data_IF_788383491201
#
_entry.id   IF_788383491201
#
_cell.length_a   1.000
_cell.length_b   1.000
_cell.length_c   1.000
_cell.angle_alpha   90.00
_cell.angle_beta   90.00
_cell.angle_gamma   90.00
#
_symmetry.space_group_name_H-M   'P 1'
#
loop_
_entity.id
_entity.type
_entity.pdbx_description
1 polymer ?
#
# COMPACT_ATOMS: atom_id res chain seq x y z
N UNK A 1 14.88 -49.18 -27.31
CA UNK A 1 14.38 -47.85 -26.28
C UNK A 1 14.97 -46.47 -26.99
N UNK A 2 14.32 -45.81 -26.49
CA UNK A 2 14.66 -43.99 -26.64
C UNK A 2 13.98 -42.96 -27.90
N UNK A 3 12.68 -43.20 -27.41
CA UNK A 3 12.10 -41.96 -28.19
C UNK A 3 11.04 -41.16 -27.65
N UNK A 4 10.88 -41.65 -26.50
CA UNK A 4 9.65 -40.59 -25.60
C UNK A 4 10.04 -39.81 -24.41
N UNK A 5 11.29 -39.90 -24.28
CA UNK A 5 12.32 -38.54 -23.95
C UNK A 5 11.95 -37.42 -24.52
N UNK A 6 12.14 -37.25 -25.54
CA UNK A 6 12.36 -35.63 -26.22
C UNK A 6 11.16 -34.99 -26.78
N UNK A 7 10.40 -35.60 -26.43
CA UNK A 7 8.98 -34.65 -26.48
C UNK A 7 8.15 -34.04 -25.18
N UNK A 8 8.70 -34.33 -23.98
CA UNK A 8 8.52 -33.76 -22.64
C UNK A 8 9.77 -32.88 -22.57
N UNK A 9 10.37 -33.02 -22.97
CA UNK A 9 12.36 -31.98 -22.76
C UNK A 9 11.60 -30.90 -23.59
N UNK A 10 11.23 -31.10 -25.16
CA UNK A 10 10.70 -29.56 -26.06
C UNK A 10 9.31 -29.32 -25.58
N UNK A 11 8.76 -30.00 -24.47
CA UNK A 11 7.48 -28.96 -24.45
C UNK A 11 7.77 -28.53 -22.93
N UNK A 12 8.46 -28.82 -22.17
CA UNK A 12 9.02 -28.15 -21.02
C UNK A 12 10.08 -27.29 -21.26
N UNK A 13 11.17 -27.36 -22.58
CA UNK A 13 11.44 -26.14 -22.90
C UNK A 13 11.09 -25.18 -23.25
N UNK A 14 9.92 -25.51 -24.83
CA UNK A 14 9.09 -24.55 -24.73
C UNK A 14 8.32 -23.88 -23.94
N UNK A 15 7.58 -23.61 -23.08
CA UNK A 15 7.05 -23.31 -21.87
C UNK A 15 7.47 -22.79 -21.01
N UNK A 16 9.21 -22.80 -21.04
CA UNK A 16 9.92 -22.26 -19.76
C UNK A 16 10.74 -20.67 -20.54
N UNK A 17 10.73 -21.29 -22.33
CA UNK A 17 11.14 -20.14 -22.58
C UNK A 17 10.26 -18.88 -22.88
N UNK A 18 9.06 -19.40 -23.21
CA UNK A 18 7.74 -18.76 -23.37
C UNK A 18 7.92 -17.87 -21.55
N UNK A 19 7.84 -18.98 -20.68
CA UNK A 19 7.76 -17.82 -19.78
C UNK A 19 8.72 -16.74 -19.00
N UNK A 20 10.03 -17.49 -19.44
CA UNK A 20 11.24 -16.47 -19.64
C UNK A 20 11.31 -15.10 -20.18
N UNK A 21 10.68 -15.65 -21.96
CA UNK A 21 10.25 -14.58 -22.68
C UNK A 21 9.35 -13.45 -22.03
N UNK A 22 7.97 -14.40 -21.58
CA UNK A 22 6.77 -13.01 -21.00
C UNK A 22 7.36 -12.07 -19.66
N UNK A 23 8.39 -13.20 -18.43
CA UNK A 23 9.34 -12.32 -17.77
C UNK A 23 9.76 -11.40 -18.06
N UNK A 24 10.84 -11.17 -19.23
CA UNK A 24 11.75 -10.27 -19.57
C UNK A 24 10.69 -9.33 -20.22
N UNK A 25 9.53 -9.24 -20.73
CA UNK A 25 8.91 -8.13 -21.60
C UNK A 25 8.03 -7.77 -20.50
N UNK A 26 7.56 -7.99 -19.11
CA UNK A 26 6.88 -7.59 -18.56
C UNK A 26 7.98 -6.59 -17.35
N UNK A 27 8.80 -7.22 -17.33
CA UNK A 27 10.57 -5.93 -17.01
C UNK A 27 10.83 -4.98 -17.92
N UNK A 28 10.69 -5.37 -19.32
CA UNK A 28 11.31 -4.54 -19.91
C UNK A 28 9.99 -2.79 -19.92
N UNK A 29 9.09 -3.62 -19.79
CA UNK A 29 7.95 -2.59 -20.18
C UNK A 29 7.91 -1.50 -18.58
N UNK A 30 8.31 -2.49 -17.69
CA UNK A 30 8.63 -2.31 -15.90
C UNK A 30 9.87 -0.84 -16.36
N UNK A 31 10.64 -1.05 -17.03
CA UNK A 31 12.26 0.13 -17.46
C UNK A 31 11.33 1.57 -18.10
N UNK A 32 10.60 0.76 -19.04
CA UNK A 32 9.47 1.77 -19.88
C UNK A 32 8.92 2.57 -19.03
N UNK A 33 7.86 2.35 -18.08
CA UNK A 33 7.12 2.96 -17.14
C UNK A 33 7.40 3.84 -16.31
N UNK A 34 9.11 3.04 -16.23
CA UNK A 34 9.49 3.67 -14.79
C UNK A 34 9.14 3.10 -13.52
N UNK A 35 8.88 2.20 -13.31
CA UNK A 35 7.77 1.04 -12.18
C UNK A 35 8.32 1.35 -11.40
N UNK A 36 7.69 1.69 -10.19
CA UNK A 36 8.20 1.61 -8.72
C UNK A 36 8.48 0.33 -8.09
N UNK A 37 9.50 -0.33 -8.05
CA UNK A 37 9.64 -1.24 -6.88
C UNK A 37 9.52 -1.51 -5.62
N UNK A 38 8.89 -1.53 -5.48
CA UNK A 38 9.04 -2.13 -3.50
C UNK A 38 9.91 -3.27 -3.02
N UNK A 39 10.96 -3.21 -2.53
CA UNK A 39 12.01 -4.31 -2.18
C UNK A 39 11.99 -4.27 -0.61
N UNK A 40 11.31 -5.51 -0.24
CA UNK A 40 11.45 -6.32 0.86
C UNK A 40 12.52 -7.04 1.37
N UNK A 41 13.59 -7.16 2.37
CA UNK A 41 14.46 -7.94 2.10
C UNK A 41 14.66 -8.70 3.75
N UNK A 42 15.11 -10.09 3.50
CA UNK A 42 14.55 -10.95 4.49
C UNK A 42 16.25 -11.51 5.27
N UNK A 43 16.23 -11.44 5.88
CA UNK A 43 16.98 -12.91 7.25
C UNK A 43 16.33 -13.48 7.95
N UNK A 44 16.68 -14.96 7.48
CA UNK A 44 15.73 -15.87 7.80
C UNK A 44 14.41 -15.51 8.35
N UNK A 45 13.88 -15.48 7.29
CA UNK A 45 12.14 -15.76 7.36
C UNK A 45 12.13 -13.75 7.95
N UNK A 46 12.83 -12.98 8.75
CA UNK A 46 12.47 -11.49 9.58
C UNK A 46 12.88 -10.53 8.40
N UNK A 47 12.12 -9.52 8.59
CA UNK A 47 12.26 -8.27 7.09
C UNK A 47 13.17 -7.90 8.22
N UNK A 48 14.16 -7.20 7.29
CA UNK A 48 15.56 -6.24 7.68
C UNK A 48 15.21 -5.05 7.07
N UNK A 49 14.97 -5.14 5.52
CA UNK A 49 15.50 -3.84 5.32
C UNK A 49 13.95 -3.73 3.87
N UNK A 50 13.70 -2.17 3.74
CA UNK A 50 12.82 -1.58 3.03
C UNK A 50 13.14 -0.71 2.06
N UNK A 51 13.43 -1.47 1.23
CA UNK A 51 14.31 -0.22 0.13
C UNK A 51 13.28 0.20 -1.24
N UNK A 52 12.88 1.46 -1.85
CA UNK A 52 12.09 1.60 -3.26
C UNK A 52 13.48 1.66 -4.20
N UNK A 53 13.12 1.27 -5.66
CA UNK A 53 13.46 1.65 -6.10
C UNK A 53 13.35 1.65 -7.87
N UNK A 54 13.80 1.22 -8.74
CA UNK A 54 13.49 1.33 -10.37
C UNK A 54 13.82 -0.19 -11.03
N UNK A 55 13.60 -0.78 -11.65
CA UNK A 55 14.47 -1.79 -12.31
C UNK A 55 14.85 -0.30 -13.66
N UNK A 56 16.39 -0.88 -14.14
CA UNK A 56 17.20 0.14 -15.06
C UNK A 56 17.43 -0.85 -16.22
N UNK A 57 18.15 -2.39 -15.88
CA UNK A 57 18.52 -2.75 -16.98
C UNK A 57 18.14 -4.10 -16.90
N UNK A 58 17.84 -4.83 -17.37
CA UNK A 58 17.29 -6.65 -17.68
C UNK A 58 18.69 -7.46 -18.84
N UNK A 59 19.17 -8.36 -17.85
CA UNK A 59 19.86 -9.03 -18.82
C UNK A 59 19.65 -10.61 -18.58
N UNK A 60 20.02 -11.31 -19.69
CA UNK A 60 19.83 -12.60 -19.61
C UNK A 60 19.57 -13.65 -18.24
N UNK A 61 20.42 -12.95 -17.28
CA UNK A 61 20.81 -14.03 -16.18
C UNK A 61 20.70 -12.78 -14.78
N UNK A 62 20.57 -11.48 -15.11
CA UNK A 62 20.22 -10.57 -13.80
C UNK A 62 19.69 -9.58 -14.75
N UNK A 63 18.55 -8.75 -13.34
CA UNK A 63 18.18 -7.30 -13.17
C UNK A 63 19.37 -6.24 -12.45
N UNK A 64 19.27 -5.21 -13.08
CA UNK A 64 19.77 -3.83 -12.40
C UNK A 64 18.47 -3.26 -11.89
N UNK A 65 18.56 -2.82 -10.54
CA UNK A 65 17.81 -2.14 -9.93
C UNK A 65 18.36 -0.74 -9.17
N UNK A 66 17.81 0.54 -9.69
CA UNK A 66 18.53 1.93 -9.38
C UNK A 66 18.02 1.96 -7.78
N UNK A 67 18.55 2.16 -6.90
CA UNK A 67 17.67 2.53 -5.57
C UNK A 67 17.83 3.90 -5.59
N UNK A 68 16.48 4.32 -4.80
CA UNK A 68 15.72 5.87 -4.47
C UNK A 68 16.30 6.16 -3.15
N UNK A 69 16.69 7.15 -2.65
CA UNK A 69 16.37 7.96 -1.52
C UNK A 69 17.95 7.78 -0.61
N UNK A 70 18.95 8.08 -0.97
CA UNK A 70 20.11 7.75 -0.24
C UNK A 70 20.22 6.80 0.82
N UNK A 71 20.49 5.45 0.31
CA UNK A 71 20.77 4.69 0.92
C UNK A 71 22.14 3.97 2.18
N UNK A 72 21.86 3.65 2.76
CA UNK A 72 22.97 3.99 3.82
C UNK A 72 23.94 2.93 3.75
N UNK A 73 22.88 1.89 4.22
CA UNK A 73 23.68 0.63 3.79
C UNK A 73 22.95 -0.14 3.04
N UNK A 74 24.15 -1.00 1.72
CA UNK A 74 23.43 -1.82 0.50
C UNK A 74 23.12 -3.20 1.34
N UNK A 75 22.22 -3.65 0.80
CA UNK A 75 21.88 -5.05 0.95
C UNK A 75 23.06 -6.08 0.43
N UNK A 76 23.35 -6.71 2.01
CA UNK A 76 24.74 -8.00 0.77
C UNK A 76 24.10 -9.21 0.29
N UNK A 77 25.34 -9.34 -0.79
CA UNK A 77 24.90 -10.26 -1.24
C UNK A 77 24.78 -11.88 -1.06
N UNK A 78 23.98 -12.46 -1.64
CA UNK A 78 22.84 -13.82 -2.01
C UNK A 78 21.47 -13.21 -0.51
N UNK A 79 21.67 -12.02 -0.05
CA UNK A 79 20.55 -11.76 0.85
C UNK A 79 19.36 -11.51 0.00
N UNK A 80 17.89 -12.51 0.61
CA UNK A 80 16.52 -12.47 -0.05
C UNK A 80 16.18 -11.50 0.20
N UNK A 81 15.17 -10.58 -1.50
CA UNK A 81 14.42 -9.97 -1.23
C UNK A 81 13.16 -10.27 -2.41
N UNK A 82 12.18 -9.95 -1.54
CA UNK A 82 10.42 -9.52 -2.04
C UNK A 82 10.25 -8.47 -3.06
N UNK A 83 10.59 -8.58 -4.38
CA UNK A 83 10.00 -7.55 -5.44
C UNK A 83 9.21 -7.58 -5.53
N UNK A 84 7.92 -5.73 -4.98
CA UNK A 84 6.39 -5.70 -5.61
C UNK A 84 6.75 -4.38 -5.95
N UNK A 85 5.89 -4.48 -7.59
CA UNK A 85 5.70 -3.62 -8.75
C UNK A 85 4.45 -3.23 -9.67
N UNK A 86 4.00 -2.51 -9.94
CA UNK A 86 2.75 -2.56 -10.96
C UNK A 86 3.54 -2.04 -12.25
N UNK A 87 2.65 -2.88 -13.43
CA UNK A 87 3.02 -2.50 -14.53
C UNK A 87 1.43 -2.24 -15.33
N UNK A 88 1.59 -0.89 -16.53
CA UNK A 88 0.52 -0.83 -17.22
C UNK A 88 0.38 -1.47 -18.25
N UNK A 89 -0.63 -2.55 -18.32
CA UNK A 89 -0.82 -3.09 -19.12
C UNK A 89 -2.55 -3.29 -20.13
N UNK A 90 -2.40 -2.41 -21.41
CA UNK A 90 -4.01 -2.06 -22.02
C UNK A 90 -4.35 -1.34 -21.19
N UNK A 91 -4.01 -0.20 -20.11
CA UNK A 91 -4.58 0.78 -19.68
C UNK A 91 -5.14 0.01 -18.08
N UNK A 92 -4.86 -0.89 -18.07
CA UNK A 92 -5.34 -1.77 -16.59
C UNK A 92 -3.75 -1.54 -15.50
N UNK A 93 -3.64 -1.12 -14.19
CA UNK A 93 -2.42 -1.35 -13.43
C UNK A 93 -2.37 -2.93 -12.71
N UNK A 94 -1.24 -3.49 -13.60
CA UNK A 94 -1.47 -5.06 -13.09
C UNK A 94 0.25 -5.31 -11.97
N UNK A 95 -0.58 -5.79 -10.78
CA UNK A 95 0.52 -6.02 -9.57
C UNK A 95 1.22 -6.66 -9.75
N UNK A 96 2.25 -6.99 -9.99
CA UNK A 96 3.37 -8.45 -10.50
C UNK A 96 4.35 -8.33 -9.00
N UNK A 97 4.40 -9.31 -8.87
CA UNK A 97 5.78 -9.80 -7.56
C UNK A 97 6.91 -10.74 -8.01
N UNK A 98 8.23 -10.97 -7.16
CA UNK A 98 9.24 -12.24 -7.22
C UNK A 98 9.59 -12.09 -6.04
N UNK A 99 10.29 -13.36 -5.26
CA UNK A 99 11.59 -13.58 -5.13
C UNK A 99 12.65 -13.86 -5.54
N UNK A 100 13.71 -13.06 -5.27
CA UNK A 100 14.91 -13.48 -5.91
C UNK A 100 16.07 -13.15 -4.81
N UNK A 101 17.51 -12.67 -5.06
CA UNK A 101 19.16 -12.73 -4.42
C UNK A 101 19.59 -11.22 -5.00
N UNK A 102 20.02 -10.94 -3.88
CA UNK A 102 21.20 -9.75 -4.29
C UNK A 102 21.80 -10.40 -5.05
N UNK A 103 22.99 -10.21 -6.01
CA UNK A 103 24.04 -10.82 -7.08
C UNK A 103 24.93 -9.64 -6.29
N UNK A 104 24.86 -8.76 -6.72
CA UNK A 104 25.74 -7.09 -6.12
C UNK A 104 25.38 -6.20 -5.86
N UNK A 105 25.94 -5.39 -5.43
CA UNK A 105 25.70 -4.06 -4.74
C UNK A 105 26.84 -3.14 -5.03
N UNK A 106 26.77 -1.85 -5.61
CA UNK A 106 27.60 -0.93 -6.16
C UNK A 106 27.03 0.37 -5.70
N UNK A 107 28.34 1.23 -6.07
CA UNK A 107 28.02 3.11 -5.99
C UNK A 107 28.22 3.51 -7.33
N UNK A 108 27.75 4.20 -7.64
CA UNK A 108 27.92 4.86 -9.15
C UNK A 108 28.02 6.79 -8.58
N UNK A 109 28.60 7.51 -8.86
CA UNK A 109 28.46 8.76 -9.02
C UNK A 109 27.43 9.68 -7.54
N UNK A 110 27.33 8.58 -6.35
CA UNK A 110 26.65 9.17 -5.41
C UNK A 110 25.11 7.98 -5.75
N UNK A 111 24.79 7.34 -7.02
CA UNK A 111 23.99 6.48 -6.94
C UNK A 111 23.91 5.62 -6.72
N UNK A 112 22.97 4.60 -5.98
CA UNK A 112 23.21 2.79 -5.79
C UNK A 112 22.37 2.00 -6.74
N UNK A 113 22.98 1.11 -7.02
CA UNK A 113 22.62 -0.03 -8.00
C UNK A 113 22.58 -1.89 -6.62
N UNK A 114 21.71 -2.14 -7.16
CA UNK A 114 21.92 -3.75 -7.10
C UNK A 114 21.65 -4.30 -8.52
N UNK A 115 22.11 -5.73 -8.25
CA UNK A 115 21.98 -6.77 -9.32
C UNK A 115 21.40 -7.55 -8.83
N UNK A 116 19.75 -8.34 -9.60
CA UNK A 116 19.48 -9.25 -8.69
C UNK A 116 19.07 -10.30 -9.89
N UNK A 117 19.40 -11.72 -8.83
CA UNK A 117 18.82 -12.93 -9.93
C UNK A 117 17.75 -12.13 -10.84
N UNK A 118 17.87 -12.60 -12.03
CA UNK A 118 16.42 -12.80 -12.94
C UNK A 118 15.41 -13.94 -12.57
N UNK A 119 13.94 -13.31 -12.09
CA UNK A 119 13.51 -14.19 -11.63
C UNK A 119 12.68 -15.26 -12.53
N UNK A 120 12.74 -16.31 -12.10
CA UNK A 120 11.98 -17.82 -13.11
C UNK A 120 10.76 -17.69 -13.30
N UNK A 121 9.96 -16.71 -12.72
CA UNK A 121 8.38 -16.52 -13.11
C UNK A 121 7.78 -15.24 -12.18
N UNK A 122 6.96 -14.27 -12.83
CA UNK A 122 6.36 -13.21 -12.02
C UNK A 122 5.08 -14.38 -10.99
N UNK A 123 4.61 -13.66 -9.88
CA UNK A 123 3.21 -13.45 -9.46
C UNK A 123 2.58 -12.47 -9.84
N UNK A 124 1.16 -12.66 -9.36
CA UNK A 124 0.52 -11.43 -9.14
C UNK A 124 -0.12 -11.02 -7.81
N UNK A 125 0.65 -11.09 -7.12
CA UNK A 125 0.17 -10.80 -5.52
C UNK A 125 0.79 -9.60 -5.37
N UNK A 126 -0.38 -8.88 -4.54
CA UNK A 126 -0.16 -7.55 -4.26
C UNK A 126 0.51 -7.54 -2.95
N UNK A 127 1.52 -6.71 -2.61
CA UNK A 127 2.06 -6.50 -1.72
C UNK A 127 1.30 -6.43 -0.20
N UNK A 128 -0.12 -5.91 -0.54
CA UNK A 128 -0.81 -5.60 0.59
C UNK A 128 -1.95 -6.31 0.66
N UNK A 129 -1.80 -7.31 1.73
CA UNK A 129 -3.40 -8.02 1.83
C UNK A 129 -4.95 -7.31 2.05
N UNK A 130 -4.89 -6.37 2.43
CA UNK A 130 -5.85 -5.34 2.65
C UNK A 130 -5.74 -3.96 1.52
N UNK A 131 -7.21 -4.02 0.81
CA UNK A 131 -7.56 -2.76 -0.29
C UNK A 131 -7.26 -1.54 0.68
N UNK A 132 -6.64 -0.49 -0.15
CA UNK A 132 -6.49 1.14 0.76
C UNK A 132 -7.52 2.09 -0.23
N UNK A 133 -8.27 2.46 0.56
CA UNK A 133 -9.08 3.71 -0.14
C UNK A 133 -8.56 5.01 0.33
N UNK A 134 -8.26 6.09 -0.33
CA UNK A 134 -7.89 7.66 0.16
C UNK A 134 -9.20 7.95 0.91
N UNK A 135 -9.53 8.34 2.27
CA UNK A 135 -10.22 8.73 2.75
C UNK A 135 -9.95 9.95 3.77
N UNK A 136 -10.96 11.06 3.96
CA UNK A 136 -10.61 11.97 4.58
C UNK A 136 -11.55 11.49 5.91
N UNK A 137 -10.88 12.45 7.17
CA UNK A 137 -11.73 12.14 8.76
C UNK A 137 -13.10 12.21 8.26
N UNK A 138 -13.60 13.20 7.79
CA UNK A 138 -15.13 13.98 7.47
C UNK A 138 -15.76 12.59 6.95
N UNK A 139 -15.13 11.69 5.77
CA UNK A 139 -15.62 10.26 5.75
C UNK A 139 -16.22 9.18 6.70
N UNK A 140 -15.77 9.65 7.83
CA UNK A 140 -15.84 9.00 9.27
C UNK A 140 -16.52 9.92 10.03
N UNK A 141 -17.96 9.03 10.22
CA UNK A 141 -18.75 9.67 11.64
C UNK A 141 -18.31 9.88 12.72
N UNK A 142 -17.81 10.49 14.19
CA UNK A 142 -16.78 10.59 15.13
C UNK A 142 -15.91 10.03 15.02
N UNK A 143 -15.02 10.26 13.94
CA UNK A 143 -13.53 10.39 13.79
C UNK A 143 -12.92 10.76 15.43
N UNK A 144 -11.73 9.97 15.84
CA UNK A 144 -11.09 10.26 17.02
C UNK A 144 -10.07 9.60 17.16
N UNK A 145 -8.58 10.08 17.53
CA UNK A 145 -7.53 9.58 17.63
C UNK A 145 -6.87 9.74 18.89
N UNK A 146 -6.33 8.75 19.50
CA UNK A 146 -5.14 8.88 21.07
C UNK A 146 -4.32 8.47 20.52
N UNK A 147 -3.43 9.19 21.37
CA UNK A 147 -1.78 8.47 22.03
C UNK A 147 -1.72 7.96 23.07
N UNK A 148 -1.15 6.29 23.22
CA UNK A 148 -1.20 5.69 23.99
C UNK A 148 0.21 5.97 24.60
N UNK A 149 0.21 6.80 25.71
CA UNK A 149 1.29 7.08 26.64
C UNK A 149 1.31 5.93 27.87
N UNK A 150 2.48 5.12 27.54
CA UNK A 150 3.31 4.28 28.94
C UNK A 150 2.97 5.16 29.94
N UNK A 151 2.99 4.66 31.45
CA UNK A 151 2.72 4.90 32.44
C UNK A 151 2.76 4.00 33.62
N UNK A 152 3.98 4.06 33.90
CA UNK A 152 4.12 2.63 35.17
C UNK A 152 3.48 2.86 36.11
N UNK A 153 2.53 1.66 36.20
CA UNK A 153 1.51 2.06 37.66
C UNK A 153 2.55 0.88 38.81
N UNK A 154 2.66 2.36 39.55
CA UNK A 154 3.66 2.04 40.52
C UNK A 154 3.16 0.82 41.65
N UNK A 155 1.84 0.56 41.88
CA UNK A 155 1.46 -0.58 42.63
C UNK A 155 1.03 -2.08 41.82
N UNK A 156 1.16 -1.48 40.66
CA UNK A 156 0.91 -2.75 40.13
C UNK A 156 2.41 -3.78 39.20
N UNK A 157 3.62 -2.83 39.58
CA UNK A 157 4.97 -2.96 38.83
C UNK A 157 4.30 -3.45 37.23
N UNK A 158 3.15 -2.90 37.08
CA UNK A 158 2.78 -3.10 34.94
C UNK A 158 3.19 -1.97 34.68
N UNK A 159 2.92 -1.58 33.36
CA UNK A 159 2.88 -0.40 31.77
C UNK A 159 1.53 -0.45 31.62
N UNK A 160 0.83 0.61 32.31
CA UNK A 160 -0.51 0.77 31.27
C UNK A 160 -0.38 2.28 30.79
N UNK A 161 -1.25 1.94 29.25
CA UNK A 161 -1.36 2.66 28.49
C UNK A 161 -2.18 3.71 29.22
N UNK A 162 -2.12 4.99 29.23
CA UNK A 162 -2.85 6.31 29.72
C UNK A 162 -3.14 6.65 28.09
N UNK A 163 -4.27 6.94 27.47
CA UNK A 163 -5.00 7.42 26.39
C UNK A 163 -5.39 9.34 26.00
N UNK A 164 -4.07 9.77 25.35
CA UNK A 164 -4.32 11.09 26.03
C UNK A 164 -5.06 11.57 23.81
N UNK A 165 -5.85 12.33 24.05
CA UNK A 165 -6.11 12.54 22.80
C UNK A 165 -5.73 13.59 21.64
N UNK A 166 -5.76 13.32 20.72
CA UNK A 166 -5.25 14.29 19.60
C UNK A 166 -5.73 15.10 19.04
N UNK A 167 -5.66 16.38 19.41
CA UNK A 167 -7.16 17.28 18.36
C UNK A 167 -7.07 16.91 16.75
N UNK A 168 -8.16 16.72 16.29
CA UNK A 168 -8.27 16.81 15.42
C UNK A 168 -7.97 17.41 14.23
N UNK A 169 -7.76 18.51 14.62
CA UNK A 169 -7.25 20.04 13.84
C UNK A 169 -5.30 19.73 13.44
N UNK A 170 -4.86 18.86 14.41
CA UNK A 170 -3.27 18.16 14.23
C UNK A 170 -3.23 16.74 13.48
N UNK A 171 -4.34 16.55 13.31
CA UNK A 171 -5.04 14.83 12.42
C UNK A 171 -5.46 15.10 10.58
N UNK A 172 -4.79 14.49 10.16
CA UNK A 172 -5.35 14.52 8.67
C UNK A 172 -5.31 13.01 8.03
N UNK A 173 -6.72 12.55 7.94
CA UNK A 173 -6.69 10.68 7.07
C UNK A 173 -6.46 11.00 5.83
N UNK A 174 -5.24 10.13 4.89
CA UNK A 174 -4.95 9.93 3.85
C UNK A 174 -5.50 8.64 3.10
N UNK A 175 -5.49 7.95 3.93
CA UNK A 175 -5.84 6.34 3.29
C UNK A 175 -6.38 5.49 4.81
N UNK A 176 -6.85 4.68 4.33
CA UNK A 176 -7.60 3.83 5.03
C UNK A 176 -7.62 2.31 4.42
N UNK A 177 -7.41 1.06 5.45
CA UNK A 177 -7.73 -0.47 4.70
C UNK A 177 -8.40 -0.82 5.90
N UNK A 178 -8.60 -1.90 5.63
CA UNK A 178 -9.14 -3.12 6.66
C UNK A 178 -7.99 -3.48 7.45
N UNK A 179 -6.42 -3.12 7.40
CA UNK A 179 -5.59 -3.71 8.37
C UNK A 179 -4.77 -2.77 9.27
N UNK A 180 -5.39 -0.84 8.27
CA UNK A 180 -4.34 -0.33 9.17
C UNK A 180 -4.75 1.14 8.09
N UNK A 181 -4.35 2.74 8.36
CA UNK A 181 -4.43 3.54 8.04
C UNK A 181 -3.12 4.34 8.18
N UNK A 182 -2.90 5.39 7.17
CA UNK A 182 -2.19 6.56 7.30
C UNK A 182 -2.72 7.76 7.35
N UNK A 183 -2.16 8.48 8.27
CA UNK A 183 -2.36 9.97 9.19
C UNK A 183 -1.34 10.85 8.55
N UNK A 184 -1.38 11.89 8.15
CA UNK A 184 -0.59 12.86 8.58
C UNK A 184 -0.82 13.30 10.17
N UNK A 185 0.25 14.13 10.60
CA UNK A 185 0.00 14.96 12.00
C UNK A 185 0.81 15.80 12.07
N UNK A 186 0.57 17.26 12.73
CA UNK A 186 1.14 18.30 12.47
C UNK A 186 2.13 17.97 13.65
N UNK A 187 3.59 18.53 13.31
CA UNK A 187 4.85 18.40 14.16
C UNK A 187 4.59 19.53 15.22
N UNK A 188 3.47 20.60 15.22
CA UNK A 188 2.88 21.20 16.69
C UNK A 188 2.19 20.85 17.18
N UNK A 189 1.46 19.62 17.11
CA UNK A 189 0.58 18.78 18.01
C UNK A 189 1.81 18.53 19.20
N UNK A 190 0.98 18.64 20.65
CA UNK A 190 1.90 18.33 21.84
C UNK A 190 2.37 17.00 21.87
N UNK A 191 1.84 15.87 21.37
CA UNK A 191 1.66 14.42 20.93
C UNK A 191 3.28 14.46 20.48
N UNK A 192 2.83 14.78 19.29
CA UNK A 192 4.38 14.48 18.35
C UNK A 192 5.40 14.30 18.55
N UNK A 193 6.39 15.34 19.76
CA UNK A 193 7.37 14.84 20.21
C UNK A 193 7.70 13.50 20.51
N UNK A 194 6.36 12.48 20.83
CA UNK A 194 6.35 11.22 21.36
C UNK A 194 6.24 9.84 20.71
N UNK A 195 5.85 10.57 19.15
CA UNK A 195 5.60 9.53 18.42
C UNK A 195 6.85 9.10 17.55
N UNK A 196 6.73 7.80 17.85
CA UNK A 196 7.62 6.92 16.83
C UNK A 196 7.46 5.52 16.11
N UNK A 197 8.42 4.70 15.57
CA UNK A 197 7.80 3.61 15.14
C UNK A 197 7.59 2.70 16.44
N UNK A 198 6.62 1.81 16.36
CA UNK A 198 6.35 1.39 17.35
C UNK A 198 5.60 1.45 18.64
N UNK A 199 5.22 2.75 18.63
CA UNK A 199 4.11 3.67 19.26
C UNK A 199 2.55 3.16 19.10
N UNK A 200 2.29 3.29 20.30
CA UNK A 200 0.50 2.76 19.80
C UNK A 200 -0.70 3.87 19.91
N UNK A 201 -1.49 3.94 18.64
CA UNK A 201 -2.55 4.46 18.85
C UNK A 201 -3.73 3.60 18.95
N UNK A 202 -4.83 4.91 19.11
CA UNK A 202 -6.04 4.44 19.03
C UNK A 202 -6.83 4.94 18.50
N UNK A 203 -7.92 4.48 17.25
CA UNK A 203 -8.83 5.04 16.61
C UNK A 203 -10.19 4.74 16.67
N UNK A 204 -11.09 5.58 16.76
CA UNK A 204 -12.41 5.60 16.88
C UNK A 204 -13.33 5.83 15.75
N UNK A 205 -14.21 5.11 14.87
CA UNK A 205 -14.76 5.86 13.66
C UNK A 205 -16.51 5.14 14.32
N UNK A 206 -17.49 5.94 13.28
CA UNK A 206 -18.62 5.62 13.39
C UNK A 206 -18.66 4.80 11.66
N UNK A 207 -18.93 3.52 10.97
CA UNK A 207 -18.93 3.93 9.25
C UNK A 207 -19.93 2.95 9.33
N UNK A 208 -20.47 3.98 8.26
CA UNK A 208 -21.99 3.58 7.74
C UNK A 208 -21.95 2.74 6.22
N UNK A 209 -22.57 1.69 6.19
CA UNK A 209 -22.92 0.96 5.33
C UNK A 209 -24.50 0.41 4.81
N UNK A 210 -24.42 0.85 3.24
CA UNK A 210 -26.10 1.40 3.00
C UNK A 210 -26.69 0.05 3.13
N UNK A 211 -27.91 0.01 3.77
CA UNK A 211 -29.08 -0.91 4.47
C UNK A 211 -28.55 -1.91 5.28
N UNK A 212 -27.48 -1.67 6.42
CA UNK A 212 -26.70 -1.76 7.69
C UNK A 212 -27.04 -1.22 8.82
N UNK A 213 -27.00 -1.08 9.83
CA UNK A 213 -26.64 -0.31 11.04
C UNK A 213 -25.46 0.05 11.15
N UNK A 214 -25.48 1.75 11.54
CA UNK A 214 -23.74 1.88 11.84
C UNK A 214 -22.94 1.55 12.12
N UNK A 215 -21.64 0.99 11.90
CA UNK A 215 -20.93 0.26 12.92
C UNK A 215 -19.78 1.01 13.89
N UNK A 216 -20.02 1.00 14.74
CA UNK A 216 -19.08 1.64 15.67
C UNK A 216 -17.65 1.24 15.86
N UNK A 217 -16.41 1.25 15.66
CA UNK A 217 -15.30 0.49 15.45
C UNK A 217 -14.50 1.43 16.70
N UNK A 218 -13.60 0.51 17.42
CA UNK A 218 -12.71 1.20 17.74
C UNK A 218 -11.33 0.24 17.45
N UNK A 219 -9.67 0.87 16.74
CA UNK A 219 -9.14 0.19 16.29
C UNK A 219 -7.49 0.64 17.26
N UNK A 220 -6.84 -0.24 17.88
CA UNK A 220 -5.80 -0.13 17.99
C UNK A 220 -4.43 -0.68 17.65
N UNK A 221 -3.81 0.35 17.12
CA UNK A 221 -2.52 0.20 15.97
C UNK A 221 -1.55 0.57 16.23
N UNK A 222 -0.24 0.17 16.14
CA UNK A 222 1.23 0.34 16.41
C UNK A 222 1.49 1.42 14.97
N UNK A 223 2.01 2.60 15.12
CA UNK A 223 3.11 3.07 14.11
C UNK A 223 4.06 2.22 13.77
N UNK A 224 3.96 1.67 12.30
CA UNK A 224 4.76 1.28 11.33
C UNK A 224 6.05 1.63 11.04
N UNK A 225 5.93 3.03 10.43
CA UNK A 225 6.77 3.90 9.61
C UNK A 225 6.08 5.22 9.69
N UNK A 226 7.25 6.25 10.10
CA UNK A 226 7.02 7.55 10.17
C UNK A 226 7.86 8.09 8.91
N UNK A 227 7.29 8.73 8.15
CA UNK A 227 7.79 9.20 6.65
C UNK A 227 7.72 10.70 6.71
N UNK A 228 8.56 11.47 5.68
CA UNK A 228 8.44 12.55 5.51
C UNK A 228 6.93 13.44 4.77
N UNK A 229 6.55 14.31 5.07
CA UNK A 229 5.35 14.92 4.65
C UNK A 229 5.95 16.32 3.33
N UNK A 230 5.42 16.58 2.11
CA UNK A 230 5.62 17.31 1.04
C UNK A 230 5.39 18.50 1.97
N UNK A 231 4.52 18.67 2.70
CA UNK A 231 4.00 19.74 3.89
C UNK A 231 5.06 19.44 5.14
N UNK A 232 6.19 20.53 5.17
CA UNK A 232 7.06 20.29 6.06
C UNK A 232 6.70 20.41 7.62
N UNK A 233 5.49 21.11 7.62
CA UNK A 233 4.85 20.92 9.25
C UNK A 233 3.97 19.95 9.05
N UNK A 234 4.18 18.54 8.79
CA UNK A 234 3.44 17.56 9.07
C UNK A 234 4.25 16.67 8.64
N UNK A 235 4.25 15.33 9.53
CA UNK A 235 4.72 14.05 9.43
C UNK A 235 3.84 13.17 9.22
N UNK A 236 4.20 12.17 7.90
CA UNK A 236 3.39 10.84 7.76
C UNK A 236 3.46 9.90 8.68
N UNK A 237 2.42 9.43 9.18
CA UNK A 237 2.66 7.99 10.34
C UNK A 237 1.37 6.84 8.99
N UNK A 238 2.39 5.62 9.05
CA UNK A 238 1.76 4.21 8.52
C UNK A 238 1.76 4.02 10.04
N UNK A 239 -0.08 3.23 9.83
CA UNK A 239 -0.36 2.81 11.08
C UNK A 239 -0.91 1.34 11.31
N UNK A 240 -0.14 0.31 11.21
CA UNK A 240 -1.16 -1.10 11.42
C UNK A 240 -2.10 -1.54 12.82
N UNK A 241 -3.07 -1.97 12.64
CA UNK A 241 -4.02 -2.38 13.45
C UNK A 241 -3.50 -3.56 14.02
N UNK A 242 -3.41 -3.96 15.21
CA UNK A 242 -3.46 -4.77 16.04
C UNK A 242 -4.61 -5.93 16.81
N UNK A 243 -5.05 -4.56 17.01
CA UNK A 243 -6.73 -5.25 17.89
C UNK A 243 -7.96 -3.98 17.68
N UNK A 244 -9.19 -4.87 17.31
CA UNK A 244 -10.16 -3.93 17.38
C UNK A 244 -11.16 -4.63 18.36
N UNK A 245 -12.16 -3.55 18.73
CA UNK A 245 -13.52 -3.38 19.10
C UNK A 245 -14.72 -3.05 18.29
N UNK A 246 -15.93 -3.81 18.73
CA UNK A 246 -16.96 -3.64 18.24
C UNK A 246 -17.94 -2.83 18.75
N UNK A 247 -18.83 -1.72 18.99
CA UNK A 247 -19.86 -1.87 19.75
C UNK A 247 -21.00 -2.96 19.92
N UNK A 248 -21.02 -3.51 20.51
CA UNK A 248 -22.41 -4.31 20.79
C UNK A 248 -22.94 -3.98 22.73
N UNK A 249 -24.27 -3.94 22.24
CA UNK A 249 -25.07 -3.31 23.86
C UNK A 249 -24.58 -2.24 24.53
N UNK A 250 -23.93 -1.60 23.85
CA UNK A 250 -22.93 -0.56 24.91
C UNK A 250 -22.04 -0.32 25.30
N UNK A 251 -21.11 -1.65 25.06
CA UNK A 251 -19.87 -1.87 25.45
C UNK A 251 -19.30 -2.21 24.12
N UNK A 252 -17.47 -2.46 24.32
CA UNK A 252 -16.61 -2.67 23.15
C UNK A 252 -16.15 -3.84 23.30
N UNK A 253 -16.69 -5.53 22.42
CA UNK A 253 -16.34 -6.47 22.41
C UNK A 253 -15.05 -6.47 21.14
N UNK A 254 -13.91 -6.97 21.84
CA UNK A 254 -12.53 -6.68 21.29
C UNK A 254 -12.21 -7.93 20.36
N UNK A 255 -11.36 -7.86 19.69
CA UNK A 255 -10.71 -8.76 18.86
C UNK A 255 -9.11 -8.69 18.51
N UNK A 256 -8.54 -9.44 18.41
CA UNK A 256 -6.90 -9.86 17.91
C UNK A 256 -7.03 -9.80 16.27
N UNK A 257 -6.31 -8.77 15.98
CA UNK A 257 -6.21 -9.17 14.15
C UNK A 257 -4.51 -9.91 14.17
N UNK A 258 -4.57 -10.83 13.28
CA UNK A 258 -3.84 -11.53 12.72
C UNK A 258 -2.86 -11.11 11.67
N UNK A 259 -1.49 -11.19 11.24
CA UNK A 259 -0.65 -10.39 10.44
C UNK A 259 -1.42 -10.21 8.88
N UNK A 260 -2.05 -11.10 8.45
CA UNK A 260 -2.68 -10.95 7.13
C UNK A 260 -4.39 -10.79 7.14
N UNK A 261 -4.90 -10.48 8.47
CA UNK A 261 -6.02 -10.49 8.64
C UNK A 261 -7.14 -9.01 8.13
N UNK A 262 -7.73 -8.97 8.15
CA UNK A 262 -8.55 -7.67 7.99
C UNK A 262 -9.78 -7.45 8.80
N UNK A 263 -10.20 -6.21 9.12
CA UNK A 263 -11.03 -6.17 10.48
C UNK A 263 -12.64 -5.69 9.31
N UNK A 264 -13.42 -7.37 9.31
CA UNK A 264 -14.24 -7.31 8.31
C UNK A 264 -15.72 -5.85 7.75
N UNK A 265 -16.21 -5.56 8.73
CA UNK A 265 -16.97 -4.38 9.16
C UNK A 265 -16.32 -3.26 8.14
N UNK A 266 -14.98 -2.90 8.50
CA UNK A 266 -14.05 -1.66 7.83
C UNK A 266 -13.77 -2.43 6.36
N UNK A 267 -13.35 -3.57 5.92
CA UNK A 267 -13.48 -3.94 4.56
C UNK A 267 -14.75 -3.44 3.80
N UNK A 268 -15.65 -4.00 4.46
CA UNK A 268 -17.21 -3.90 3.77
C UNK A 268 -17.11 -2.37 3.40
N UNK A 269 -16.79 -1.19 4.10
CA UNK A 269 -16.75 0.06 4.12
C UNK A 269 -15.50 0.25 3.28
N UNK A 270 -14.96 -0.03 3.34
CA UNK A 270 -13.58 0.79 1.91
C UNK A 270 -14.16 0.15 0.75
N UNK A 271 -15.16 -1.33 0.58
CA UNK A 271 -15.78 -1.63 -0.95
C UNK A 271 -16.47 -0.68 -1.59
N UNK A 272 -17.40 -0.52 -0.39
CA UNK A 272 -18.15 0.39 -0.78
C UNK A 272 -18.15 2.19 -0.86
N UNK A 273 -16.84 2.51 -0.10
CA UNK A 273 -16.62 3.75 -0.57
C UNK A 273 -15.72 3.67 -1.82
N UNK A 274 -15.06 2.73 -2.03
CA UNK A 274 -14.98 2.75 -3.56
C UNK A 274 -15.63 2.40 -4.81
N UNK A 275 -16.74 1.96 -4.57
CA UNK A 275 -18.16 1.18 -5.14
C UNK A 275 -18.61 2.77 -5.54
N UNK A 276 -18.61 3.69 -4.62
CA UNK A 276 -19.82 4.57 -4.88
C UNK A 276 -18.79 5.84 -5.30
N UNK A 277 -17.36 5.63 -4.95
CA UNK A 277 -16.84 6.98 -5.40
C UNK A 277 -16.60 6.78 -7.54
N UNK A 278 -16.68 5.25 -7.74
CA UNK A 278 -16.47 4.63 -9.19
C UNK A 278 -17.86 5.04 -9.63
N UNK A 279 -18.88 5.17 -8.95
CA UNK A 279 -19.65 5.42 -9.32
C UNK A 279 -20.58 6.70 -9.74
N UNK A 280 -20.21 7.46 -8.99
CA UNK A 280 -20.22 8.90 -8.96
C UNK A 280 -18.83 9.84 -10.42
N UNK A 281 -18.04 8.85 -10.32
CA UNK A 281 -16.77 9.34 -11.57
C UNK A 281 -17.85 9.01 -12.66
N UNK A 282 -18.38 7.82 -12.73
CA UNK A 282 -19.01 7.67 -14.29
C UNK A 282 -20.20 8.48 -14.46
N UNK A 283 -20.92 8.37 -13.38
CA UNK A 283 -22.38 9.33 -14.15
C UNK A 283 -21.72 11.10 -14.35
N UNK A 284 -20.54 11.75 -13.52
CA UNK A 284 -19.94 12.58 -14.23
C UNK A 284 -19.25 12.45 -15.47
N UNK A 285 -18.46 11.52 -15.86
CA UNK A 285 -18.07 11.22 -17.24
C UNK A 285 -19.43 11.64 -18.41
N UNK A 286 -20.67 10.75 -17.63
CA UNK A 286 -21.90 10.44 -18.55
C UNK A 286 -22.36 12.30 -18.86
N UNK A 287 -22.52 12.93 -17.20
CA UNK A 287 -22.53 14.20 -17.52
C UNK A 287 -21.88 15.51 -18.65
N UNK A 288 -20.54 14.90 -18.57
CA UNK A 288 -20.00 15.84 -19.36
C UNK A 288 -19.94 15.76 -20.96
N UNK A 289 -20.00 14.39 -21.18
CA UNK A 289 -20.49 13.70 -22.40
C UNK A 289 -21.67 14.65 -23.22
N UNK A 290 -22.75 14.18 -22.04
CA UNK A 290 -24.26 14.82 -22.67
C UNK A 290 -23.88 16.57 -22.91
N UNK A 291 -23.39 17.14 -21.64
CA UNK A 291 -23.23 18.73 -22.38
C UNK A 291 -22.74 19.00 -23.23
N UNK A 292 -21.48 18.17 -24.01
CA UNK A 292 -20.74 18.74 -24.90
C UNK A 292 -21.62 18.11 -26.33
N UNK A 293 -22.47 17.36 -26.26
CA UNK A 293 -23.63 17.01 -27.04
C UNK A 293 -24.45 17.65 -27.19
N UNK A 294 -25.54 18.56 -26.25
CA UNK A 294 -25.93 19.41 -26.30
C UNK A 294 -25.52 20.92 -26.91
N UNK A 295 -23.82 21.18 -26.81
CA UNK A 295 -23.29 22.62 -26.86
C UNK A 295 -23.09 22.58 -28.59
N UNK A 296 -22.65 20.92 -29.00
CA UNK A 296 -22.56 20.64 -30.78
C UNK A 296 -23.92 20.57 -31.17
N UNK A 297 -24.94 20.75 -30.60
CA UNK A 297 -26.58 20.97 -31.34
C UNK A 297 -26.62 22.03 -31.41
N UNK A 298 -26.44 22.53 -30.50
CA UNK A 298 -26.92 24.44 -30.78
C UNK A 298 -25.98 25.64 -31.59
N UNK A 299 -24.78 24.94 -31.79
CA UNK A 299 -24.27 26.16 -32.40
C UNK A 299 -24.66 25.08 -33.67
N UNK A 300 -24.64 24.01 -34.32
CA UNK A 300 -24.95 23.55 -35.60
C UNK A 300 -26.58 23.90 -35.71
N UNK A 301 -27.45 24.49 -34.99
CA UNK A 301 -28.89 25.01 -35.14
C UNK A 301 -28.30 26.82 -35.73
N UNK A 302 -28.08 27.34 -34.78
CA UNK A 302 -27.22 28.73 -35.39
C UNK A 302 -26.65 28.51 -36.77
N UNK A 303 -25.47 27.72 -36.81
CA UNK A 303 -25.47 27.68 -38.51
C UNK A 303 -26.55 27.84 -39.53
N UNK A 304 -27.60 26.81 -39.39
CA UNK A 304 -28.90 27.10 -40.34
C UNK A 304 -29.71 28.12 -40.42
N UNK A 305 -29.37 29.10 -39.65
CA UNK A 305 -30.13 30.14 -39.24
C UNK A 305 -29.62 31.42 -39.55
N UNK A 306 -28.94 31.39 -40.54
CA UNK A 306 -28.00 32.65 -41.05
C UNK A 306 -28.08 32.12 -42.75
#
# INVERSE_FOLDING_TARGET
MSSKATSFARLFFRKTDENAQAVRQILSLAIETRADFNMDFFVHNRLVYQLKGACVEVRPDALKVYLRGGVEHLPPVGMEVHVYFSSRVERKSVPFDFLTRVVSAERKGGDSFLWLNLPEKLGHNQRRYNVRVSASKEDIRDFRVWYGKPVVDAEAGDVRLRWVPISLQHVELLDISAGGLQLLVARGSPVYPHLAPREVLLVRGTFELRGKSPQQLIMVGSVVRMSKSEDASRAGLAISFKRWGKMVGGHFVWRDLGRQEGINPLADWVFQLIFNRRRLAREREEDCSSRKKYQGQDDHNQERRQ
#
